data_IF_623060133930
#
_entry.id   IF_623060133930
#
_cell.length_a   1.000
_cell.length_b   1.000
_cell.length_c   1.000
_cell.angle_alpha   90.00
_cell.angle_beta   90.00
_cell.angle_gamma   90.00
#
_symmetry.space_group_name_H-M   'P 1'
#
loop_
_entity.id
_entity.type
_entity.pdbx_description
1 polymer ?
#
# COMPACT_ATOMS: atom_id res chain seq x y z
N UNK A 1 16.54 -9.55 -9.12
CA UNK A 1 15.62 -10.15 -8.37
C UNK A 1 14.82 -9.20 -6.77
N UNK A 2 13.42 -9.52 -7.16
CA UNK A 2 12.12 -8.99 -6.08
C UNK A 2 13.09 -8.90 -4.80
N UNK A 3 13.35 -9.81 -4.34
CA UNK A 3 14.15 -10.52 -2.85
C UNK A 3 15.44 -9.49 -2.83
N UNK A 4 15.92 -9.13 -3.71
CA UNK A 4 17.18 -8.23 -3.39
C UNK A 4 16.49 -6.97 -2.54
N UNK A 5 15.57 -6.04 -2.79
CA UNK A 5 14.94 -4.79 -2.54
C UNK A 5 13.58 -4.92 -1.37
N UNK A 6 12.85 -6.26 -1.67
CA UNK A 6 11.72 -6.64 -1.30
C UNK A 6 11.87 -7.41 0.21
N UNK A 7 13.10 -8.11 0.50
CA UNK A 7 13.89 -8.99 1.63
C UNK A 7 13.41 -10.42 1.09
N UNK A 8 12.89 -11.25 1.96
CA UNK A 8 12.82 -12.87 1.48
C UNK A 8 10.99 -12.80 1.11
N UNK A 9 10.53 -13.08 0.30
CA UNK A 9 9.77 -13.46 0.03
C UNK A 9 8.87 -15.31 -0.56
N UNK A 10 7.77 -15.19 0.68
CA UNK A 10 7.38 -16.80 1.26
C UNK A 10 6.06 -17.02 -0.07
N UNK A 11 6.40 -18.19 -0.46
CA UNK A 11 5.13 -18.07 -1.08
C UNK A 11 3.74 -17.72 -0.70
N UNK A 12 2.61 -17.28 -1.60
CA UNK A 12 1.38 -16.92 -1.59
C UNK A 12 0.83 -16.18 -2.41
N UNK A 13 -0.19 -15.85 -1.91
CA UNK A 13 -1.16 -14.91 -3.34
C UNK A 13 -1.11 -13.48 -2.46
N UNK A 14 -0.16 -12.65 -3.19
CA UNK A 14 -0.22 -11.01 -2.73
C UNK A 14 -0.53 -10.66 -3.41
N UNK A 15 -0.96 -9.25 -3.06
CA UNK A 15 -1.17 -7.87 -3.87
C UNK A 15 0.22 -6.91 -3.48
N UNK A 16 0.78 -6.30 -4.45
CA UNK A 16 1.36 -5.37 -4.28
C UNK A 16 1.29 -3.66 -5.27
N UNK A 17 1.66 -2.69 -4.35
CA UNK A 17 1.38 -1.11 -5.01
C UNK A 17 2.76 -0.70 -5.45
N UNK A 18 2.81 -0.69 -6.53
CA UNK A 18 3.98 -0.50 -7.38
C UNK A 18 4.49 0.98 -7.08
N UNK A 19 3.61 1.64 -6.52
CA UNK A 19 3.67 3.37 -6.87
C UNK A 19 4.35 3.62 -5.34
N UNK A 20 3.71 3.07 -3.74
CA UNK A 20 3.65 3.21 -2.77
C UNK A 20 4.68 2.22 -1.97
N UNK A 21 4.36 0.90 -2.49
CA UNK A 21 5.31 -0.04 -1.76
C UNK A 21 4.15 -0.62 -1.06
N UNK A 22 3.06 -0.23 -0.74
CA UNK A 22 2.28 -1.50 0.04
C UNK A 22 2.24 -2.78 -0.38
N UNK A 23 1.54 -3.44 0.39
CA UNK A 23 1.77 -4.98 0.08
C UNK A 23 0.76 -5.69 1.33
N UNK A 24 -0.28 -6.28 0.75
CA UNK A 24 -0.50 -7.73 2.18
C UNK A 24 -1.45 -8.75 0.91
N UNK A 25 -2.19 -9.47 1.39
CA UNK A 25 -2.34 -11.12 0.92
C UNK A 25 -3.72 -10.48 0.07
N UNK A 26 -4.08 -11.42 -0.92
CA UNK A 26 -5.15 -10.87 -1.79
C UNK A 26 -6.17 -11.18 -1.13
N UNK A 27 -7.40 -10.21 -1.24
CA UNK A 27 -8.53 -10.57 0.07
C UNK A 27 -8.29 -9.88 1.28
N UNK A 28 -7.22 -9.33 1.77
CA UNK A 28 -6.67 -8.91 2.81
C UNK A 28 -6.26 -7.32 3.04
N UNK A 29 -6.17 -6.83 3.91
CA UNK A 29 -5.67 -5.59 4.64
C UNK A 29 -4.02 -5.34 4.31
N UNK A 30 -3.61 -4.29 4.16
CA UNK A 30 -2.23 -3.78 4.48
C UNK A 30 -1.18 -4.55 5.62
N UNK A 31 0.03 -5.35 4.75
CA UNK A 31 0.78 -6.49 6.05
C UNK A 31 1.89 -4.79 6.27
N UNK A 32 2.48 -4.63 5.35
CA UNK A 32 3.65 -3.71 5.27
C UNK A 32 3.71 -2.68 4.13
N UNK A 33 5.23 -2.34 4.16
CA UNK A 33 5.47 -1.57 2.87
C UNK A 33 6.91 -2.46 2.60
N UNK A 34 7.22 -1.98 1.32
CA UNK A 34 8.49 -2.52 0.41
C UNK A 34 8.92 -1.20 -0.34
N UNK A 35 10.06 -1.44 -0.90
CA UNK A 35 10.10 0.23 -1.63
C UNK A 35 9.75 -0.39 -2.39
N UNK A 36 9.43 1.34 -2.90
CA UNK A 36 9.07 1.14 -4.26
C UNK A 36 9.13 0.91 -5.91
N UNK A 37 8.72 0.37 -6.83
CA UNK A 37 8.94 0.08 -8.07
C UNK A 37 10.01 -0.82 -8.26
N UNK A 38 9.67 -2.21 -7.50
CA UNK A 38 9.93 -3.27 -7.71
C UNK A 38 9.79 -4.37 -8.96
N UNK A 39 10.12 -4.39 -9.90
CA UNK A 39 9.97 -4.54 -11.33
C UNK A 39 9.12 -5.94 -12.00
N UNK A 40 10.05 -6.85 -10.52
CA UNK A 40 9.56 -8.01 -10.95
C UNK A 40 8.31 -8.46 -9.87
N UNK A 41 7.65 -7.39 -9.32
CA UNK A 41 6.16 -7.51 -8.57
C UNK A 41 5.40 -6.68 -9.01
N UNK A 42 5.81 -6.08 -10.26
CA UNK A 42 5.05 -4.83 -11.31
C UNK A 42 4.12 -6.01 -11.46
N UNK A 43 3.01 -6.48 -10.97
CA UNK A 43 1.76 -7.32 -11.58
C UNK A 43 0.35 -6.13 -11.61
N UNK A 44 -0.60 -6.73 -12.63
CA UNK A 44 -1.94 -5.60 -12.36
C UNK A 44 -2.73 -5.95 -10.77
N UNK A 45 -2.85 -4.78 -10.21
CA UNK A 45 -3.55 -4.92 -8.72
C UNK A 45 -4.68 -4.75 -9.42
N UNK A 46 -5.51 -5.59 -8.87
CA UNK A 46 -7.14 -5.53 -9.12
C UNK A 46 -7.98 -4.90 -7.70
N UNK A 47 -8.92 -4.26 -8.01
CA UNK A 47 -9.87 -2.82 -7.10
C UNK A 47 -10.24 -3.55 -6.03
N UNK A 48 -10.08 -5.06 -5.94
CA UNK A 48 -10.71 -5.71 -5.17
C UNK A 48 -9.74 -6.48 -3.69
N UNK A 49 -8.44 -6.25 -4.04
CA UNK A 49 -7.33 -7.11 -4.09
C UNK A 49 -7.00 -6.96 -2.24
N UNK A 50 -7.16 -5.78 -2.00
CA UNK A 50 -7.02 -5.51 -0.40
C UNK A 50 -8.64 -6.22 0.39
N UNK A 51 -9.42 -6.61 -0.06
CA UNK A 51 -10.72 -6.44 0.79
C UNK A 51 -11.27 -5.27 1.30
N UNK A 52 -11.50 -4.59 0.51
CA UNK A 52 -12.08 -3.48 0.52
C UNK A 52 -13.46 -2.74 0.88
N UNK A 53 -13.87 -2.33 1.53
CA UNK A 53 -15.67 -1.94 1.96
C UNK A 53 -16.05 -0.36 2.04
N UNK A 54 -14.95 0.21 1.88
CA UNK A 54 -14.85 1.67 2.47
C UNK A 54 -14.92 2.42 1.18
N UNK A 55 -15.53 2.24 -0.40
CA UNK A 55 -15.74 2.92 -1.22
C UNK A 55 -14.47 3.89 -1.22
N UNK A 56 -13.22 4.24 -0.51
CA UNK A 56 -12.60 4.87 -0.55
C UNK A 56 -11.06 4.04 -1.56
N UNK A 57 -10.57 4.42 -2.56
CA UNK A 57 -9.79 4.18 -3.60
C UNK A 57 -8.24 4.71 -3.11
N UNK A 58 -6.72 3.81 -3.17
CA UNK A 58 -5.85 4.40 -3.19
C UNK A 58 -5.17 3.55 -4.30
N UNK A 59 -4.74 4.57 -5.30
CA UNK A 59 -3.25 3.84 -6.29
C UNK A 59 -4.62 2.50 -7.01
N UNK A 60 -5.42 2.73 -7.49
CA UNK A 60 -6.31 1.89 -7.92
C UNK A 60 -6.63 0.46 -7.01
N UNK A 61 -6.70 0.72 -5.55
CA UNK A 61 -7.23 -0.84 -4.91
C UNK A 61 -8.23 0.20 -3.66
N UNK A 62 -9.33 -0.85 -3.46
CA UNK A 62 -10.25 -0.14 -2.66
C UNK A 62 -9.84 -0.34 -1.55
N UNK A 63 -9.80 0.65 0.08
CA UNK A 63 -9.12 0.41 1.01
C UNK A 63 -10.30 -0.42 2.19
N UNK A 64 -9.36 -0.90 2.75
CA UNK A 64 -9.72 -1.75 3.86
C UNK A 64 -10.06 -1.17 5.33
N UNK A 65 -11.03 -1.01 5.49
CA UNK A 65 -11.05 -0.61 6.86
C UNK A 65 -10.17 0.40 7.67
N UNK A 66 -9.01 -0.73 7.95
CA UNK A 66 -7.92 -0.78 9.06
C UNK A 66 -7.12 0.08 8.52
N UNK A 67 -6.98 -0.01 7.21
CA UNK A 67 -5.74 0.97 6.36
C UNK A 67 -6.29 2.04 6.12
N UNK A 68 -8.17 2.19 6.02
CA UNK A 68 -8.56 3.67 5.82
C UNK A 68 -8.14 4.29 7.30
N UNK A 69 -8.45 3.65 8.51
CA UNK A 69 -8.38 4.37 9.40
C UNK A 69 -6.91 4.99 9.59
N UNK A 70 -5.65 4.16 9.51
CA UNK A 70 -4.55 3.96 9.59
C UNK A 70 -4.10 5.82 8.55
N UNK A 71 -4.11 5.66 7.43
CA UNK A 71 -4.09 6.57 6.15
C UNK A 71 -4.92 8.21 6.60
N UNK A 72 -5.94 7.71 7.28
CA UNK A 72 -7.11 9.08 7.79
C UNK A 72 -6.43 10.05 8.72
N UNK A 73 -6.28 8.76 9.75
CA UNK A 73 -5.38 9.14 11.46
C UNK A 73 -4.23 10.49 10.83
N UNK A 74 -3.34 10.17 9.56
CA UNK A 74 -2.77 10.88 8.84
C UNK A 74 -2.87 12.10 8.09
N UNK A 75 -4.13 12.29 7.56
CA UNK A 75 -5.08 13.13 6.88
C UNK A 75 -5.16 13.01 5.61
N UNK A 76 -5.12 11.52 5.57
CA UNK A 76 -6.34 11.44 3.98
C UNK A 76 -7.59 11.21 4.54
N UNK A 77 -8.76 12.43 3.46
CA UNK A 77 -9.68 12.07 3.70
C UNK A 77 -10.31 10.80 3.80
N UNK A 78 -11.47 10.91 4.04
CA UNK A 78 -12.42 9.70 4.41
C UNK A 78 -13.51 9.22 3.68
N UNK A 79 -13.62 10.76 2.66
CA UNK A 79 -15.15 10.93 1.36
C UNK A 79 -14.78 9.76 0.69
N UNK A 80 -15.97 9.35 0.48
CA UNK A 80 -16.50 7.33 -0.27
C UNK A 80 -16.81 7.94 -1.06
N UNK A 81 -16.66 7.30 -2.52
CA UNK A 81 -16.20 7.03 -3.63
C UNK A 81 -15.24 8.30 -4.88
N UNK A 82 -14.04 8.12 -3.47
CA UNK A 82 -12.97 9.27 -4.04
C UNK A 82 -11.87 8.38 -4.12
N UNK A 83 -10.65 8.40 -4.94
CA UNK A 83 -9.94 7.73 -5.57
C UNK A 83 -8.14 8.91 -5.42
N UNK A 84 -7.42 8.10 -4.52
CA UNK A 84 -6.27 8.82 -4.55
C UNK A 84 -4.67 8.63 -4.72
N UNK A 85 -4.10 9.63 -5.60
CA UNK A 85 -2.50 8.53 -5.72
C UNK A 85 -1.69 8.55 -4.49
N UNK A 86 -1.35 7.62 -3.79
CA UNK A 86 -0.36 7.72 -2.66
C UNK A 86 1.31 7.68 -2.92
N UNK A 87 2.01 7.94 -2.75
CA UNK A 87 3.62 8.32 -2.81
C UNK A 87 4.43 7.17 -1.22
N UNK A 88 5.44 6.69 -1.37
CA UNK A 88 5.50 6.13 0.11
C UNK A 88 6.57 7.11 0.12
N UNK A 89 6.68 8.71 -0.26
CA UNK A 89 7.10 9.86 0.17
C UNK A 89 5.86 10.06 1.30
N UNK A 90 4.90 9.78 1.44
CA UNK A 90 3.59 10.53 2.08
C UNK A 90 3.24 11.57 0.83
N UNK A 91 2.94 12.24 -0.03
CA UNK A 91 2.45 12.71 -1.25
C UNK A 91 1.69 12.27 -1.70
N UNK A 92 0.41 13.25 -1.39
CA UNK A 92 -0.93 12.11 -2.05
C UNK A 92 -1.22 13.42 -3.32
N UNK A 93 -1.98 12.79 -3.69
CA UNK A 93 -2.96 13.29 -5.20
C UNK A 93 -4.28 12.86 -5.31
N UNK A 94 -5.63 14.16 -5.48
CA UNK A 94 -6.65 13.44 -5.51
C UNK A 94 -7.27 13.19 -7.25
N UNK A 95 -7.65 12.16 -6.85
CA UNK A 95 -7.14 11.61 -8.85
C UNK A 95 -8.41 12.34 -9.51
N UNK A 96 -9.42 12.68 -9.01
CA UNK A 96 -10.82 13.72 -9.52
C UNK A 96 -10.39 14.83 -9.65
N UNK A 97 -9.73 15.79 -8.82
CA UNK A 97 -9.06 17.26 -8.88
C UNK A 97 -8.16 17.14 -9.37
N UNK A 98 -6.91 16.27 -9.35
CA UNK A 98 -5.60 16.42 -10.06
C UNK A 98 -4.86 17.24 -8.70
N UNK A 99 -5.38 17.83 -7.55
CA UNK A 99 -4.54 18.41 -6.32
C UNK A 99 -4.13 17.82 -5.57
N UNK A 100 -2.58 18.58 -5.26
CA UNK A 100 -1.97 17.49 -4.34
C UNK A 100 -2.25 18.15 -2.86
N UNK A 101 -3.15 17.24 -2.25
CA UNK A 101 -3.18 17.16 -0.71
C UNK A 101 -2.41 17.44 0.39
N UNK A 102 -2.28 17.16 1.69
CA UNK A 102 -1.53 17.66 2.42
C UNK A 102 -0.82 15.99 2.95
N UNK A 103 0.49 15.95 3.18
CA UNK A 103 1.38 14.93 3.28
C UNK A 103 1.12 14.01 4.39
N UNK A 104 0.51 12.57 3.96
CA UNK A 104 1.10 11.84 5.16
C UNK A 104 2.11 11.70 5.90
N UNK A 105 2.92 12.17 5.75
CA UNK A 105 4.24 12.17 6.34
C UNK A 105 5.16 10.77 6.03
N UNK A 106 5.77 10.33 6.60
CA UNK A 106 6.94 9.90 5.97
C UNK A 106 6.04 8.16 6.62
N UNK A 107 5.97 7.17 5.48
CA UNK A 107 5.14 6.38 5.16
C UNK A 107 5.68 4.88 5.76
N UNK A 108 7.61 4.93 4.93
CA UNK A 108 7.94 3.84 5.77
C UNK A 108 9.63 4.31 5.97
N UNK A 109 9.49 4.93 6.93
CA UNK A 109 11.30 5.85 7.24
C UNK A 109 12.39 4.60 7.16
N UNK A 110 12.26 3.26 7.61
CA UNK A 110 13.13 2.20 8.02
C UNK A 110 13.21 1.64 6.15
N UNK A 111 12.30 1.57 5.61
CA UNK A 111 12.16 1.19 3.92
C UNK A 111 13.27 2.10 3.11
N UNK A 112 12.59 3.39 3.64
CA UNK A 112 13.57 4.20 3.03
C UNK A 112 14.85 4.46 3.07
N UNK A 113 15.68 4.81 4.58
CA UNK A 113 16.84 4.46 4.93
C UNK A 113 17.51 3.52 4.36
N UNK A 114 16.65 2.19 4.28
CA UNK A 114 17.89 1.06 4.01
C UNK A 114 17.69 0.48 2.56
N UNK A 115 16.88 1.26 1.99
CA UNK A 115 16.58 0.94 1.02
C UNK A 115 16.19 -0.54 0.02
N UNK A 116 15.24 -0.77 1.52
CA UNK A 116 15.35 -2.58 1.50
C UNK A 116 14.15 -2.55 2.43
N UNK A 117 12.97 -4.03 1.99
CA UNK A 117 11.96 -4.05 2.73
C UNK A 117 12.45 -5.36 3.20
N UNK A 118 11.27 -5.84 4.72
CA UNK A 118 11.62 -6.86 4.98
C UNK A 118 10.95 -8.05 4.96
N UNK A 119 10.72 -8.04 3.75
CA UNK A 119 9.70 -9.48 2.76
C UNK A 119 8.32 -9.51 3.30
N UNK A 120 7.85 -10.28 2.11
CA UNK A 120 6.81 -10.78 2.23
C UNK A 120 6.20 -12.10 3.06
N UNK A 121 5.83 -11.81 4.18
CA UNK A 121 5.05 -13.24 4.52
C UNK A 121 3.95 -13.15 5.41
N UNK A 122 3.25 -14.17 5.78
CA UNK A 122 1.43 -13.90 6.07
C UNK A 122 2.10 -14.26 7.48
N UNK A 123 1.58 -13.46 8.51
CA UNK A 123 1.84 -13.35 10.08
C UNK A 123 1.23 -14.74 10.30
N UNK A 124 1.72 -15.92 10.91
CA UNK A 124 1.29 -16.42 11.97
C UNK A 124 0.11 -16.42 12.51
N UNK A 125 -1.79 -16.56 12.49
CA UNK A 125 -2.06 -16.86 13.68
C UNK A 125 -1.36 -17.27 14.65
N UNK A 126 -1.39 -16.26 15.71
CA UNK A 126 -1.17 -17.24 17.13
C UNK A 126 -2.49 -17.99 17.26
N UNK A 127 -2.40 -18.93 17.43
CA UNK A 127 -3.74 -19.60 17.69
C UNK A 127 -3.84 -19.71 19.35
#
# INVERSE_FOLDING_TARGET
MAEKQAGPIRPGSYWYDYRAGFWGVMGGQCLGILPPFIEELNYPMPEDCAGGTTRVYVNGRELHQKDLRLLNARGLPRERERSYTVYISGRVIDEDTGEELASLGKLAPTVDKLKRGFGMRVPRRSA
#
